data_IF_976601608347
#
_entry.id   IF_976601608347
#
_cell.length_a   1.000
_cell.length_b   1.000
_cell.length_c   1.000
_cell.angle_alpha   90.00
_cell.angle_beta   90.00
_cell.angle_gamma   90.00
#
_symmetry.space_group_name_H-M   'P 1'
#
loop_
_entity.id
_entity.type
_entity.pdbx_description
1 polymer ?
#
# COMPACT_ATOMS: atom_id res chain seq x y z
N UNK A 1 14.92 -22.36 12.39
CA UNK A 1 13.97 -22.09 11.30
C UNK A 1 13.54 -20.28 11.28
N UNK A 2 14.61 -19.72 10.90
CA UNK A 2 14.13 -18.07 10.85
C UNK A 2 13.89 -18.14 9.60
N UNK A 3 14.46 -18.16 8.64
CA UNK A 3 14.15 -17.66 7.67
C UNK A 3 12.82 -16.97 6.78
N UNK A 4 11.39 -17.89 7.69
CA UNK A 4 10.28 -17.76 7.18
C UNK A 4 10.19 -18.21 5.30
N UNK A 5 8.72 -18.01 4.98
CA UNK A 5 8.52 -18.09 3.44
C UNK A 5 7.40 -17.11 2.87
N UNK A 6 7.13 -17.37 1.40
CA UNK A 6 6.18 -16.55 1.04
C UNK A 6 5.20 -17.52 0.34
N UNK A 7 3.96 -17.21 0.75
CA UNK A 7 2.70 -17.40 0.46
C UNK A 7 1.31 -16.75 0.10
N UNK A 8 0.94 -16.34 -0.83
CA UNK A 8 0.14 -15.15 -1.91
C UNK A 8 0.48 -14.45 -1.86
N UNK A 9 1.79 -13.87 -1.62
CA UNK A 9 2.28 -13.01 -1.85
C UNK A 9 2.48 -12.26 -0.28
N UNK A 10 2.48 -13.14 0.42
CA UNK A 10 2.75 -12.44 1.53
C UNK A 10 4.03 -13.14 2.29
N UNK A 11 4.92 -12.39 3.24
CA UNK A 11 6.10 -13.20 3.98
C UNK A 11 5.53 -13.68 5.20
N UNK A 12 5.59 -14.77 5.62
CA UNK A 12 5.16 -15.46 7.47
C UNK A 12 7.15 -15.88 7.80
N UNK A 13 7.04 -14.92 8.60
CA UNK A 13 8.15 -15.11 9.76
C UNK A 13 7.88 -15.04 10.84
N UNK A 14 8.76 -16.05 11.46
CA UNK A 14 9.02 -16.27 12.91
C UNK A 14 9.42 -15.05 13.36
N UNK A 15 9.77 -14.17 14.33
CA UNK A 15 10.29 -12.76 14.85
C UNK A 15 10.03 -12.86 16.09
N UNK A 16 11.16 -12.17 16.95
CA UNK A 16 11.13 -11.64 18.19
C UNK A 16 9.98 -10.63 18.38
N UNK A 17 9.47 -10.04 19.15
CA UNK A 17 8.60 -9.11 19.42
C UNK A 17 9.34 -7.72 19.98
N UNK A 18 10.27 -6.72 19.81
CA UNK A 18 11.10 -5.57 19.62
C UNK A 18 10.70 -5.39 20.77
N UNK A 19 11.58 -5.11 22.11
CA UNK A 19 11.30 -5.18 23.55
C UNK A 19 10.85 -5.65 24.04
N UNK A 20 10.85 -6.91 23.75
CA UNK A 20 10.66 -8.01 25.23
C UNK A 20 11.62 -8.78 25.05
N UNK A 21 12.16 -9.39 26.38
CA UNK A 21 13.62 -10.58 26.01
C UNK A 21 12.81 -11.94 24.97
N UNK A 22 11.55 -12.32 25.48
CA UNK A 22 11.48 -13.81 24.69
C UNK A 22 10.07 -14.40 24.37
N UNK A 23 9.46 -12.95 23.76
CA UNK A 23 8.35 -13.24 23.95
C UNK A 23 8.44 -13.31 21.86
N UNK A 24 8.06 -14.16 21.10
CA UNK A 24 8.23 -14.74 19.81
C UNK A 24 6.73 -14.67 19.04
N UNK A 25 6.23 -14.36 17.89
CA UNK A 25 5.34 -14.02 17.07
C UNK A 25 5.07 -14.44 15.69
N UNK A 26 4.36 -14.95 14.95
CA UNK A 26 4.51 -15.23 13.56
C UNK A 26 4.33 -13.57 13.14
N UNK A 27 4.97 -13.10 12.53
CA UNK A 27 4.74 -11.83 11.10
C UNK A 27 4.05 -12.21 9.94
N UNK A 28 3.34 -11.52 9.49
CA UNK A 28 2.90 -11.33 8.36
C UNK A 28 3.54 -9.94 7.43
N UNK A 29 4.54 -10.23 6.31
CA UNK A 29 4.67 -9.03 5.64
C UNK A 29 3.92 -9.00 4.49
N UNK A 30 4.60 -8.18 3.51
CA UNK A 30 4.05 -8.29 1.92
C UNK A 30 5.50 -8.53 1.39
N UNK A 31 5.60 -9.51 0.76
CA UNK A 31 6.78 -10.00 -0.06
C UNK A 31 6.73 -9.13 -1.32
N UNK A 32 8.17 -9.18 -1.54
CA UNK A 32 9.07 -8.53 -2.39
C UNK A 32 8.51 -8.48 -4.40
N UNK A 33 7.76 -9.70 -4.32
CA UNK A 33 7.09 -9.85 -6.23
C UNK A 33 5.92 -9.08 -5.71
N UNK A 34 4.69 -9.09 -5.13
CA UNK A 34 3.88 -8.08 -5.40
C UNK A 34 3.82 -6.04 -5.48
N UNK A 35 4.90 -6.25 -4.64
CA UNK A 35 5.54 -4.75 -4.41
C UNK A 35 6.28 -4.46 -5.61
N UNK A 36 6.58 -5.30 -6.29
CA UNK A 36 7.76 -4.64 -7.60
C UNK A 36 6.56 -5.02 -8.78
N UNK A 37 5.98 -5.82 -8.68
CA UNK A 37 4.41 -6.11 -9.51
C UNK A 37 3.77 -4.46 -9.50
N UNK A 38 3.33 -3.91 -8.40
CA UNK A 38 2.39 -2.82 -7.96
C UNK A 38 3.45 -1.89 -8.78
N UNK A 39 4.63 -1.93 -8.59
CA UNK A 39 5.68 -0.56 -8.89
C UNK A 39 5.13 -0.27 -10.48
N UNK A 40 5.86 -1.68 -11.16
CA UNK A 40 5.46 -1.38 -12.37
C UNK A 40 4.60 -1.46 -12.84
N UNK A 41 3.00 -2.17 -12.59
CA UNK A 41 2.12 -1.64 -13.37
C UNK A 41 1.39 0.28 -12.88
N UNK A 42 1.99 0.62 -12.21
CA UNK A 42 2.37 1.94 -11.78
C UNK A 42 2.98 2.56 -12.79
N UNK A 43 4.46 2.44 -12.83
CA UNK A 43 4.66 2.64 -13.87
C UNK A 43 4.78 2.78 -15.14
N UNK A 44 4.02 1.86 -15.35
CA UNK A 44 3.52 1.89 -17.28
C UNK A 44 2.44 2.86 -17.12
N UNK A 45 1.65 2.71 -16.51
CA UNK A 45 0.09 3.60 -16.21
C UNK A 45 1.07 5.25 -16.53
N UNK A 46 2.36 5.90 -15.34
CA UNK A 46 2.97 7.35 -15.63
C UNK A 46 4.24 7.37 -16.29
N UNK A 47 4.21 6.34 -17.78
CA UNK A 47 5.23 6.77 -18.53
C UNK A 47 5.34 7.89 -18.92
N UNK A 48 6.67 8.62 -19.25
CA UNK A 48 7.13 10.30 -19.33
C UNK A 48 6.64 10.56 -20.82
N UNK A 49 5.91 9.24 -21.70
CA UNK A 49 5.10 10.00 -23.11
C UNK A 49 4.14 9.25 -23.20
N UNK A 50 2.99 8.90 -22.59
CA UNK A 50 2.07 8.52 -21.70
C UNK A 50 1.34 10.03 -22.24
N UNK A 51 0.36 10.23 -23.29
CA UNK A 51 -0.67 10.95 -23.46
C UNK A 51 -1.68 11.28 -23.25
N UNK A 52 -1.98 9.88 -22.23
CA UNK A 52 -3.27 9.26 -21.25
C UNK A 52 -4.05 10.45 -20.79
N UNK A 53 -5.41 10.90 -20.83
CA UNK A 53 -6.03 11.58 -20.12
C UNK A 53 -5.47 11.44 -18.57
N UNK A 54 -4.93 12.89 -17.55
CA UNK A 54 -4.81 13.02 -16.03
C UNK A 54 -5.67 11.69 -15.24
N UNK A 55 -7.24 12.80 -16.00
CA UNK A 55 -8.18 11.81 -15.13
C UNK A 55 -8.55 10.28 -14.90
N UNK A 56 -8.07 9.77 -16.10
CA UNK A 56 -7.81 8.43 -16.44
C UNK A 56 -7.05 7.37 -15.95
N UNK A 57 -5.80 7.94 -15.95
CA UNK A 57 -4.50 7.37 -14.86
C UNK A 57 -5.02 7.86 -13.84
N UNK A 58 -5.26 8.48 -13.00
CA UNK A 58 -5.58 8.73 -11.77
C UNK A 58 -6.91 7.82 -11.19
N UNK A 59 -7.98 7.69 -12.05
CA UNK A 59 -9.22 6.55 -11.76
C UNK A 59 -8.01 5.21 -11.63
N UNK A 60 -7.41 5.16 -12.52
CA UNK A 60 -6.69 3.69 -12.72
C UNK A 60 -5.87 3.13 -11.69
N UNK A 61 -5.43 4.57 -11.17
CA UNK A 61 -4.28 4.14 -10.26
C UNK A 61 -4.90 4.02 -9.04
N UNK A 62 -5.97 4.75 -8.61
CA UNK A 62 -7.03 4.76 -7.34
C UNK A 62 -7.56 2.99 -7.28
N UNK A 63 -7.50 2.83 -8.29
CA UNK A 63 -8.31 1.50 -8.09
C UNK A 63 -7.35 0.16 -8.52
N UNK A 64 -6.37 0.80 -8.53
CA UNK A 64 -5.12 -0.91 -8.37
C UNK A 64 -4.91 -0.53 -7.00
N UNK A 65 -4.59 1.01 -6.88
CA UNK A 65 -3.86 0.97 -5.14
C UNK A 65 -4.80 0.74 -3.94
N UNK A 66 -5.85 1.12 -4.41
CA UNK A 66 -7.15 0.64 -3.32
C UNK A 66 -7.64 -1.06 -3.61
N UNK A 67 -7.73 -1.54 -4.63
CA UNK A 67 -7.90 -3.23 -4.45
C UNK A 67 -6.26 -3.31 -3.80
N UNK A 68 -5.18 -3.26 -3.94
CA UNK A 68 -3.96 -3.80 -3.76
C UNK A 68 -3.75 -3.73 -1.89
N UNK A 69 -4.57 -2.39 -1.46
CA UNK A 69 -4.14 -1.76 0.02
C UNK A 69 -4.80 -2.82 0.62
N UNK A 70 -6.32 -2.70 0.44
CA UNK A 70 -7.50 -3.45 0.99
C UNK A 70 -6.92 -5.50 1.11
N UNK A 71 -6.11 -6.08 0.00
CA UNK A 71 -5.93 -7.19 -0.26
C UNK A 71 -4.31 -7.23 1.19
N UNK A 72 -3.47 -6.24 0.87
CA UNK A 72 -2.35 -6.09 2.35
C UNK A 72 -2.43 -5.49 3.04
N UNK A 73 -4.03 -5.31 3.81
CA UNK A 73 -4.38 -4.59 4.46
C UNK A 73 -4.02 -5.22 6.09
N UNK A 74 -4.07 -7.04 5.76
CA UNK A 74 -3.79 -7.71 7.02
C UNK A 74 -2.01 -8.05 7.27
N UNK A 75 -1.28 -7.75 6.44
CA UNK A 75 0.28 -7.98 6.76
C UNK A 75 0.65 -6.41 8.24
N UNK A 76 1.65 -6.57 8.11
CA UNK A 76 2.25 -5.30 8.87
C UNK A 76 2.86 -4.43 7.68
N UNK A 77 2.22 -3.43 7.35
CA UNK A 77 1.94 -2.77 6.20
C UNK A 77 2.61 -1.45 6.18
N UNK A 78 2.55 -0.83 7.16
CA UNK A 78 2.30 0.57 7.14
C UNK A 78 3.47 1.38 7.26
N UNK A 79 4.35 0.77 7.08
CA UNK A 79 6.00 1.08 6.32
C UNK A 79 5.87 1.19 4.94
N UNK A 80 5.20 0.22 4.72
CA UNK A 80 5.51 -0.36 2.80
C UNK A 80 4.37 0.72 2.50
N UNK A 81 3.10 0.92 2.84
CA UNK A 81 2.25 1.75 2.33
C UNK A 81 2.91 2.99 1.97
N UNK A 82 3.20 3.72 3.51
CA UNK A 82 4.31 4.97 3.55
C UNK A 82 5.17 5.19 2.44
N UNK A 83 5.82 4.34 2.33
CA UNK A 83 6.95 3.92 1.06
C UNK A 83 6.46 4.05 -0.82
N UNK A 84 5.62 2.88 -0.84
CA UNK A 84 4.94 3.21 -1.84
C UNK A 84 3.79 5.06 -2.14
N UNK A 85 3.09 5.36 -1.27
CA UNK A 85 2.28 6.80 -1.47
C UNK A 85 3.84 7.60 -1.77
N UNK A 86 5.10 7.98 -1.18
CA UNK A 86 5.79 8.68 -1.54
C UNK A 86 6.30 8.19 -2.83
N UNK A 87 6.55 7.24 -3.22
CA UNK A 87 6.76 6.79 -4.57
C UNK A 87 5.78 6.66 -5.37
N UNK A 88 4.54 6.57 -5.00
CA UNK A 88 3.23 7.18 -6.29
C UNK A 88 3.53 8.32 -6.23
N UNK A 89 3.38 9.14 -5.03
CA UNK A 89 3.32 10.67 -5.53
C UNK A 89 3.84 11.20 -6.38
N UNK A 90 5.95 10.44 -5.88
CA UNK A 90 6.88 11.50 -7.14
C UNK A 90 6.78 11.33 -8.63
N UNK A 91 6.29 9.74 -8.76
CA UNK A 91 5.69 9.71 -10.28
C UNK A 91 4.66 10.08 -10.85
N UNK A 92 3.58 10.16 -10.12
CA UNK A 92 2.43 11.11 -10.71
C UNK A 92 3.05 12.69 -11.02
N UNK A 93 3.66 13.40 -9.85
CA UNK A 93 4.14 14.86 -10.21
C UNK A 93 4.90 14.66 -11.34
N UNK A 94 5.88 14.20 -11.57
CA UNK A 94 7.06 13.96 -12.55
C UNK A 94 6.08 13.67 -14.02
N UNK A 95 5.36 12.55 -14.09
CA UNK A 95 4.67 12.58 -15.24
C UNK A 95 3.92 13.78 -15.44
N UNK A 96 2.69 14.37 -14.68
CA UNK A 96 2.20 15.77 -15.08
C UNK A 96 3.20 16.41 -15.08
N UNK A 97 3.95 16.75 -14.61
CA UNK A 97 5.13 17.41 -14.63
C UNK A 97 5.55 17.90 -16.49
N UNK A 98 5.43 16.41 -16.77
CA UNK A 98 6.56 15.84 -18.04
C UNK A 98 5.03 16.20 -19.10
N UNK A 99 4.20 15.87 -19.07
CA UNK A 99 2.89 16.19 -19.77
C UNK A 99 2.47 17.63 -20.00
N UNK A 100 2.58 18.58 -19.41
CA UNK A 100 2.00 19.59 -19.31
C UNK A 100 3.40 20.84 -19.46
N UNK A 101 4.82 20.36 -19.24
CA UNK A 101 5.98 21.04 -19.57
C UNK A 101 5.76 21.63 -18.54
N UNK A 102 5.71 21.50 -17.29
CA UNK A 102 5.52 22.31 -15.95
C UNK A 102 7.10 22.51 -15.70
N UNK A 103 7.28 23.96 -15.62
CA UNK A 103 8.69 24.37 -13.92
C UNK A 103 7.95 23.76 -12.36
N UNK A 104 8.91 23.83 -11.89
CA UNK A 104 8.92 23.39 -10.71
C UNK A 104 7.85 24.37 -10.04
N UNK A 105 7.77 25.77 -10.00
CA UNK A 105 6.95 26.74 -9.45
C UNK A 105 5.83 26.43 -10.30
N UNK A 106 5.25 25.92 -10.97
CA UNK A 106 3.53 25.07 -11.24
C UNK A 106 3.25 24.18 -10.88
N UNK A 107 4.27 23.34 -10.21
CA UNK A 107 3.52 22.24 -9.54
C UNK A 107 3.73 22.52 -8.33
N UNK A 108 4.46 23.68 -7.50
CA UNK A 108 4.18 24.48 -6.25
C UNK A 108 2.79 25.17 -6.21
N UNK A 109 2.54 25.77 -7.38
CA UNK A 109 0.87 26.37 -7.78
C UNK A 109 0.24 25.57 -7.49
N UNK A 110 -0.25 24.34 -8.38
CA UNK A 110 -0.82 23.54 -9.08
C UNK A 110 -1.49 22.67 -7.40
N UNK A 111 -0.38 21.81 -5.96
CA UNK A 111 -0.70 21.79 -5.37
C UNK A 111 -0.32 22.75 -3.77
N UNK A 112 -0.36 23.71 -3.83
CA UNK A 112 -0.28 24.80 -2.63
C UNK A 112 -1.52 24.54 -2.10
N UNK A 113 -1.86 24.04 -0.98
CA UNK A 113 -3.01 24.73 0.17
C UNK A 113 -3.15 26.00 0.25
N UNK A 114 -4.39 26.58 -0.03
CA UNK A 114 -4.53 28.00 0.68
C UNK A 114 -4.29 28.07 1.95
N UNK A 115 -4.29 27.05 2.49
CA UNK A 115 -4.35 26.81 4.20
C UNK A 115 -2.79 26.48 4.88
N UNK A 116 -1.98 26.19 3.89
CA UNK A 116 -0.47 26.19 4.63
C UNK A 116 -0.18 24.20 4.54
N UNK A 117 -0.74 23.90 3.53
CA UNK A 117 -0.27 22.67 2.95
C UNK A 117 0.37 22.37 1.64
N UNK A 118 0.10 21.20 1.28
CA UNK A 118 0.03 20.44 0.15
C UNK A 118 -0.81 19.36 -0.22
N UNK A 119 -2.22 19.86 -1.44
CA UNK A 119 -2.89 19.30 -1.73
C UNK A 119 -2.25 18.16 -2.38
N UNK A 120 -2.82 16.54 -2.53
CA UNK A 120 -2.31 15.85 -3.40
C UNK A 120 -2.40 15.65 -4.42
N UNK A 121 -2.05 14.89 -5.99
CA UNK A 121 -1.72 15.45 -6.99
C UNK A 121 -3.23 14.90 -7.48
N UNK A 122 -3.96 15.57 -8.09
CA UNK A 122 -5.48 15.67 -8.92
C UNK A 122 -5.49 16.09 -10.27
N UNK A 123 -6.21 15.91 -10.67
CA UNK A 123 -7.12 16.53 -12.07
C UNK A 123 -8.46 16.12 -12.26
N UNK A 124 -8.83 16.98 -12.97
CA UNK A 124 -10.52 17.11 -13.07
C UNK A 124 -10.92 16.34 -12.36
N UNK A 125 -11.50 17.15 -11.08
CA UNK A 125 -11.46 16.44 -9.70
C UNK A 125 -11.47 15.10 -9.17
N UNK A 126 -10.48 14.31 -10.00
CA UNK A 126 -10.02 13.06 -9.39
C UNK A 126 -8.71 13.25 -8.51
N UNK A 127 -8.90 13.13 -7.28
CA UNK A 127 -7.45 13.18 -6.51
C UNK A 127 -6.70 11.70 -6.24
N UNK A 128 -5.59 11.51 -6.42
CA UNK A 128 -4.35 10.15 -5.77
C UNK A 128 -5.23 10.21 -5.09
N UNK A 129 -5.41 8.37 -4.44
CA UNK A 129 -6.18 7.74 -3.69
C UNK A 129 -4.97 7.99 -2.59
N UNK A 130 -5.28 7.78 -1.02
CA UNK A 130 -4.14 7.69 -0.26
C UNK A 130 -3.76 6.33 0.30
N UNK A 131 -2.78 5.83 0.66
CA UNK A 131 -2.40 4.34 1.06
C UNK A 131 -2.40 4.14 2.17
N UNK A 132 -2.33 5.22 3.21
CA UNK A 132 -1.79 5.67 4.82
C UNK A 132 -3.33 5.37 5.47
N UNK A 133 -4.55 6.00 5.05
CA UNK A 133 -5.54 5.86 4.87
C UNK A 133 -6.17 4.64 5.19
N UNK A 134 -5.72 3.60 4.45
CA UNK A 134 -6.15 2.13 4.83
C UNK A 134 -5.57 1.43 6.13
N UNK A 135 -6.49 1.06 7.15
CA UNK A 135 -5.92 0.78 8.29
C UNK A 135 -5.35 -0.42 8.13
N UNK A 136 -4.39 -0.88 8.66
CA UNK A 136 -3.63 -1.65 8.71
C UNK A 136 -4.33 -2.50 9.53
N UNK A 137 -5.24 -4.26 9.42
CA UNK A 137 -5.77 -4.64 10.76
C UNK A 137 -4.72 -5.96 11.11
N UNK A 138 -4.38 -5.70 11.85
CA UNK A 138 -3.78 -7.09 12.55
C UNK A 138 -4.72 -7.73 13.16
N UNK A 139 -4.80 -9.53 13.09
CA UNK A 139 -5.31 -10.20 13.12
C UNK A 139 -5.67 -10.35 14.95
N UNK A 140 -6.59 -10.11 15.47
CA UNK A 140 -7.58 -10.25 16.02
C UNK A 140 -7.58 -11.54 17.00
N UNK A 141 -6.48 -11.56 18.10
CA UNK A 141 -6.93 -13.09 18.57
C UNK A 141 -8.11 -12.85 18.65
N UNK A 142 -8.76 -14.41 18.38
CA UNK A 142 -10.04 -14.43 19.07
C UNK A 142 -10.04 -15.97 20.06
N UNK A 143 -8.93 -16.24 20.78
CA UNK A 143 -8.66 -17.04 21.69
C UNK A 143 -9.98 -18.11 21.87
N UNK A 144 -10.08 -18.89 23.01
CA UNK A 144 -11.28 -19.56 23.39
C UNK A 144 -12.72 -19.14 22.98
N UNK A 145 -12.75 -17.66 22.16
CA UNK A 145 -14.38 -17.53 21.66
C UNK A 145 -14.26 -18.27 20.82
N UNK A 146 -13.65 -18.40 19.73
CA UNK A 146 -14.42 -20.38 18.94
C UNK A 146 -14.25 -21.09 19.43
N UNK A 147 -15.63 -21.61 19.89
CA UNK A 147 -15.45 -23.46 20.18
C UNK A 147 -15.19 -24.42 19.06
N UNK A 148 -14.15 -24.88 19.47
CA UNK A 148 -13.39 -26.14 19.03
C UNK A 148 -14.56 -26.98 18.44
N UNK A 149 -15.11 -27.71 17.54
CA UNK A 149 -15.72 -28.23 17.03
C UNK A 149 -15.39 -29.86 17.38
N UNK A 150 -14.44 -29.72 17.49
CA UNK A 150 -13.86 -31.47 17.71
C UNK A 150 -13.84 -31.93 19.28
N UNK A 151 -13.78 -31.06 20.52
CA UNK A 151 -13.85 -31.62 21.68
C UNK A 151 -14.94 -32.55 22.04
N UNK A 152 -16.09 -32.70 21.38
CA UNK A 152 -16.88 -33.83 21.46
C UNK A 152 -16.83 -35.03 21.10
N UNK A 153 -15.65 -35.44 20.34
CA UNK A 153 -15.93 -36.94 19.54
C UNK A 153 -15.16 -37.85 20.50
N UNK A 154 -15.55 -38.46 21.24
CA UNK A 154 -15.48 -39.59 22.14
C UNK A 154 -14.88 -41.16 21.28
N UNK A 155 -13.88 -41.12 20.86
CA UNK A 155 -13.39 -42.18 20.58
C UNK A 155 -13.43 -43.50 21.81
N UNK A 156 -14.59 -43.90 21.99
CA UNK A 156 -14.87 -44.94 22.44
C UNK A 156 -14.73 -46.38 21.60
#
# INVERSE_FOLDING_TARGET
MTDGFDFLGFRIQWRRKRGTSDKWYVYTFIADRPLRSLKEKIRALTHRTSQHPPRDVLIRLNQIMRGWANYFKHAVAKHTFSMLEHFVWWRVVRWLRALHRWRWKDVRRWLADPHGGWRRPHADGIELFDLQTVTATRYRYRASRIPNPWTGINHA
#
